data_IF_400209885633
#
_entry.id   IF_400209885633
#
_cell.length_a   1.000
_cell.length_b   1.000
_cell.length_c   1.000
_cell.angle_alpha   90.00
_cell.angle_beta   90.00
_cell.angle_gamma   90.00
#
_symmetry.space_group_name_H-M   'P 1'
#
loop_
_entity.id
_entity.type
_entity.pdbx_description
1 polymer ?
#
# COMPACT_ATOMS: atom_id res chain seq x y z
N UNK A 1 12.26 7.31 27.17
CA UNK A 1 12.16 6.27 26.55
C UNK A 1 11.77 6.44 24.59
N UNK A 2 12.49 5.51 24.02
CA UNK A 2 12.32 5.48 22.62
C UNK A 2 11.17 4.66 22.40
N UNK A 3 10.77 4.63 21.15
CA UNK A 3 10.36 3.67 20.11
C UNK A 3 11.00 3.14 19.33
N UNK A 4 10.71 2.27 18.74
CA UNK A 4 11.45 1.25 17.90
C UNK A 4 10.62 1.62 16.48
N UNK A 5 10.86 1.37 15.50
CA UNK A 5 10.18 1.51 14.17
C UNK A 5 9.05 0.56 13.92
N UNK A 6 9.30 -1.18 14.70
CA UNK A 6 8.43 -1.97 14.91
C UNK A 6 7.65 -2.02 16.14
N UNK A 7 7.57 -0.94 16.98
CA UNK A 7 6.74 -0.42 17.69
C UNK A 7 5.72 0.36 17.57
N UNK A 8 5.96 1.66 16.16
CA UNK A 8 5.41 2.33 15.27
C UNK A 8 4.67 1.75 14.31
N UNK A 9 5.13 0.47 13.79
CA UNK A 9 4.51 -1.04 12.88
C UNK A 9 3.48 -1.29 13.75
N UNK A 10 3.63 -1.90 14.67
CA UNK A 10 2.41 -2.33 15.55
C UNK A 10 1.69 -1.02 15.88
N UNK A 11 1.83 -0.13 16.63
CA UNK A 11 0.85 0.84 17.03
C UNK A 11 -0.52 1.32 15.64
N UNK A 12 -0.08 1.72 14.05
CA UNK A 12 -0.33 1.26 13.03
C UNK A 12 -1.18 0.03 12.62
N UNK A 13 -0.68 -0.84 13.05
CA UNK A 13 -1.72 -2.07 12.96
C UNK A 13 -2.84 -2.15 13.87
N UNK A 14 -2.70 -1.40 14.45
CA UNK A 14 -4.08 -1.41 15.35
C UNK A 14 -5.13 -0.36 15.03
N UNK A 15 -4.35 0.29 14.07
CA UNK A 15 -5.43 1.73 13.80
C UNK A 15 -6.14 1.18 12.60
N UNK A 16 -5.65 0.02 11.52
CA UNK A 16 -6.22 0.02 9.93
C UNK A 16 -6.29 -1.26 10.10
N UNK A 17 -7.00 -1.53 8.66
CA UNK A 17 -7.63 -3.09 8.39
C UNK A 17 -6.48 -3.80 7.14
N UNK A 18 -5.73 -4.44 7.63
CA UNK A 18 -5.37 -5.60 6.89
C UNK A 18 -5.90 -6.97 6.11
N UNK A 19 -5.89 -6.82 4.86
CA UNK A 19 -6.53 -7.89 4.02
C UNK A 19 -4.87 -8.78 3.84
N UNK A 20 -5.79 -10.39 3.54
CA UNK A 20 -4.71 -11.51 3.28
C UNK A 20 -4.88 -11.34 1.34
N UNK A 21 -4.23 -12.52 1.02
CA UNK A 21 -3.75 -12.39 -0.46
C UNK A 21 -5.78 -12.72 -0.79
N UNK A 22 -6.21 -13.38 -0.43
CA UNK A 22 -8.00 -13.61 -1.24
C UNK A 22 -8.46 -12.60 -1.37
N UNK A 23 -8.39 -11.40 0.09
CA UNK A 23 -9.30 -10.40 -0.08
C UNK A 23 -8.70 -9.56 -1.23
N UNK A 24 -7.12 -9.35 -1.10
CA UNK A 24 -6.37 -8.71 -1.80
C UNK A 24 -6.93 -8.44 -3.30
N UNK A 25 -7.44 -9.86 -4.00
CA UNK A 25 -7.61 -10.48 -5.24
C UNK A 25 -8.76 -9.51 -5.23
N UNK A 26 -9.26 -9.41 -4.64
CA UNK A 26 -10.99 -8.98 -5.15
C UNK A 26 -10.82 -7.33 -4.87
N UNK A 27 -9.77 -7.35 -4.54
CA UNK A 27 -9.48 -5.37 -4.91
C UNK A 27 -9.07 -4.81 -6.42
N UNK A 28 -8.10 -5.76 -7.10
CA UNK A 28 -7.43 -5.56 -7.94
C UNK A 28 -8.19 -4.78 -9.31
N UNK A 29 -9.93 -5.88 -9.05
CA UNK A 29 -10.84 -5.73 -10.14
C UNK A 29 -11.06 -3.26 -10.29
N UNK A 30 -11.40 -3.20 -8.41
CA UNK A 30 -12.46 -2.53 -8.29
C UNK A 30 -11.95 -1.39 -8.01
N UNK A 31 -10.40 -1.23 -6.83
CA UNK A 31 -10.38 -0.83 -6.06
C UNK A 31 -8.31 -0.18 -7.00
N UNK A 32 -8.25 0.94 -6.73
CA UNK A 32 -6.73 1.94 -6.39
C UNK A 32 -5.62 0.87 -5.96
N UNK A 33 -4.31 0.61 -6.32
CA UNK A 33 -3.81 -0.26 -5.80
C UNK A 33 -2.26 0.30 -5.46
N UNK A 34 -1.70 0.50 -4.47
CA UNK A 34 -0.86 1.92 -4.21
C UNK A 34 0.25 0.69 -3.12
N UNK A 35 1.85 1.12 -4.07
CA UNK A 35 2.80 0.44 -4.04
C UNK A 35 3.43 1.74 -3.42
N UNK A 36 3.85 1.35 -1.79
CA UNK A 36 4.63 2.79 -1.12
C UNK A 36 6.21 1.98 -1.11
N UNK A 37 6.77 1.01 -1.52
CA UNK A 37 7.84 0.44 -1.86
C UNK A 37 9.07 2.02 -2.34
N UNK A 38 9.78 1.76 -2.51
CA UNK A 38 11.23 2.57 -3.37
C UNK A 38 11.00 2.55 -4.80
N UNK A 39 11.43 2.97 -5.61
CA UNK A 39 10.79 3.20 -7.01
C UNK A 39 12.02 2.29 -7.86
N UNK A 40 13.15 2.01 -7.49
CA UNK A 40 13.60 0.57 -7.78
C UNK A 40 13.14 -0.70 -7.77
N UNK A 41 12.41 -0.95 -6.19
CA UNK A 41 11.41 -2.31 -6.14
C UNK A 41 10.59 -2.08 -6.91
N UNK A 42 9.71 -1.32 -7.60
CA UNK A 42 8.37 -1.13 -7.73
C UNK A 42 8.78 -1.86 -9.43
N UNK A 43 9.98 -0.78 -10.06
CA UNK A 43 10.17 -0.97 -11.42
C UNK A 43 10.90 -2.45 -11.62
N UNK A 44 11.44 -3.23 -10.83
CA UNK A 44 11.72 -4.67 -10.73
C UNK A 44 10.72 -5.40 -10.68
N UNK A 45 9.73 -5.00 -10.20
CA UNK A 45 8.24 -6.13 -10.18
C UNK A 45 7.34 -5.64 -9.58
N UNK A 46 5.95 -5.47 -9.62
CA UNK A 46 4.63 -4.99 -8.50
C UNK A 46 3.33 -5.76 -9.04
N UNK A 47 2.59 -5.36 -7.84
CA UNK A 47 0.78 -6.02 -8.39
C UNK A 47 0.80 -5.78 -9.35
N UNK A 48 -0.47 -6.27 -10.49
CA UNK A 48 -0.85 -5.48 -11.53
C UNK A 48 -2.07 -4.16 -11.48
N UNK A 49 -1.65 -3.23 -12.15
CA UNK A 49 -2.31 -2.14 -11.78
C UNK A 49 -1.86 -1.01 -10.77
N UNK A 50 -0.29 -1.48 -10.34
CA UNK A 50 -0.42 -0.47 -8.89
C UNK A 50 0.80 0.44 -9.47
N UNK A 51 0.42 1.68 -8.66
CA UNK A 51 1.28 3.19 -8.56
C UNK A 51 2.28 3.75 -7.79
N UNK A 52 3.23 3.63 -8.02
CA UNK A 52 4.13 4.06 -6.96
C UNK A 52 4.54 5.41 -5.99
N UNK A 53 4.20 5.61 -4.92
CA UNK A 53 4.43 6.88 -4.15
C UNK A 53 5.01 6.20 -2.95
N UNK A 54 6.33 6.44 -3.24
CA UNK A 54 7.16 6.11 -2.18
C UNK A 54 6.95 6.53 -0.60
N UNK A 55 6.88 5.53 0.40
CA UNK A 55 6.73 5.77 1.71
C UNK A 55 6.55 7.25 2.16
N UNK A 56 8.12 7.98 1.78
CA UNK A 56 8.92 9.25 2.15
C UNK A 56 8.10 10.13 1.98
N UNK A 57 6.99 10.40 0.73
CA UNK A 57 6.88 11.51 0.05
C UNK A 57 5.44 11.47 0.02
N UNK A 58 4.58 10.36 0.47
CA UNK A 58 3.32 9.98 0.40
C UNK A 58 2.31 10.93 0.78
N UNK A 59 2.42 11.66 1.59
CA UNK A 59 1.81 12.63 2.34
C UNK A 59 1.78 13.84 1.55
N UNK A 60 2.69 14.63 0.67
CA UNK A 60 2.83 15.43 -0.26
C UNK A 60 2.59 14.98 -1.57
N UNK A 61 2.20 13.78 -1.83
CA UNK A 61 1.96 13.29 -3.35
C UNK A 61 0.75 12.79 -3.56
N UNK A 62 0.17 12.24 -2.87
CA UNK A 62 -1.03 11.46 -3.07
C UNK A 62 -2.34 12.25 -3.70
N UNK A 63 -2.79 13.58 -2.67
CA UNK A 63 -3.97 14.38 -3.11
C UNK A 63 -3.80 15.28 -4.42
N UNK A 64 -2.48 15.19 -4.84
CA UNK A 64 -2.32 15.80 -6.35
C UNK A 64 -1.87 14.29 -7.80
N UNK A 65 -2.19 12.86 -7.23
CA UNK A 65 -1.56 12.50 -8.16
C UNK A 65 -3.24 11.90 -8.81
N UNK A 66 -2.53 11.79 -9.96
CA UNK A 66 -3.92 12.08 -10.89
C UNK A 66 -4.60 10.89 -10.59
N UNK A 67 -4.41 9.48 -10.19
CA UNK A 67 -5.05 8.40 -9.95
C UNK A 67 -5.89 8.89 -8.93
N UNK A 68 -5.30 9.29 -7.77
CA UNK A 68 -6.14 9.42 -6.18
C UNK A 68 -6.05 10.83 -6.16
N UNK A 69 -6.29 11.83 -7.06
CA UNK A 69 -6.96 13.42 -6.74
C UNK A 69 -8.79 12.66 -6.60
N UNK A 70 -9.31 13.91 -5.67
CA UNK A 70 -10.51 13.28 -6.01
C UNK A 70 -10.75 12.24 -5.38
N UNK A 71 -10.39 11.29 -4.98
CA UNK A 71 -10.59 9.70 -4.63
C UNK A 71 -10.54 9.05 -3.52
N UNK A 72 -11.06 10.33 -2.32
CA UNK A 72 -10.60 9.97 -1.12
C UNK A 72 -11.82 8.88 -0.37
N UNK A 73 -13.26 8.14 -1.22
CA UNK A 73 -14.34 7.33 -0.83
C UNK A 73 -13.52 5.98 -1.68
N UNK A 74 -12.53 6.07 -2.65
CA UNK A 74 -12.37 4.84 -3.08
C UNK A 74 -11.86 3.51 -2.66
N UNK A 75 -11.97 2.72 -2.74
CA UNK A 75 -10.94 1.52 -1.50
C UNK A 75 -9.39 1.86 -2.33
N UNK A 76 -8.68 1.34 -1.33
CA UNK A 76 -7.09 1.57 -1.58
C UNK A 76 -6.30 0.46 -0.97
N UNK A 77 -5.54 -0.68 -2.11
CA UNK A 77 -4.96 -1.20 -1.88
C UNK A 77 -3.76 -1.20 -1.60
N UNK A 78 -2.90 -1.10 -0.17
CA UNK A 78 -1.19 -0.17 -0.18
C UNK A 78 -0.95 -1.59 0.66
N UNK A 79 0.27 -1.71 -0.20
CA UNK A 79 1.46 -2.70 -0.08
C UNK A 79 2.51 -1.78 0.00
N UNK A 80 3.20 -2.92 0.28
CA UNK A 80 5.01 -2.46 0.52
C UNK A 80 5.51 -4.22 0.29
N UNK A 81 6.96 -4.25 0.49
CA UNK A 81 7.67 -5.44 0.41
C UNK A 81 6.89 -6.42 1.33
N UNK A 82 6.64 -6.20 2.84
CA UNK A 82 6.81 -7.26 4.10
C UNK A 82 5.58 -6.47 4.94
N UNK A 83 4.93 -5.41 4.97
CA UNK A 83 4.10 -4.90 5.37
C UNK A 83 3.85 -3.56 6.30
N UNK A 84 5.40 -3.39 6.52
CA UNK A 84 5.75 -2.52 7.42
C UNK A 84 5.13 -0.84 7.10
N UNK A 85 6.03 -0.55 6.19
CA UNK A 85 5.94 0.43 5.12
C UNK A 85 4.53 0.87 5.13
N UNK A 86 4.00 -0.35 4.56
CA UNK A 86 2.72 -0.46 3.93
C UNK A 86 1.50 -0.15 5.50
N UNK A 87 1.95 -0.49 6.87
CA UNK A 87 0.93 -0.19 7.43
C UNK A 87 1.14 0.96 8.02
N UNK A 88 2.19 1.43 8.12
CA UNK A 88 1.98 3.63 8.49
C UNK A 88 1.88 4.19 7.09
N UNK A 89 1.88 3.77 6.11
CA UNK A 89 1.09 4.39 5.08
C UNK A 89 -0.46 4.12 4.62
N UNK A 90 -0.74 2.95 5.31
CA UNK A 90 -2.16 2.86 5.27
C UNK A 90 -3.08 3.58 6.61
N UNK A 91 -2.09 4.03 7.53
CA UNK A 91 -2.33 4.75 9.02
C UNK A 91 -2.41 6.28 8.54
N UNK A 92 -1.52 6.83 7.91
CA UNK A 92 -0.92 8.15 7.30
C UNK A 92 -2.36 8.56 6.09
N UNK A 93 -2.48 7.74 5.07
CA UNK A 93 -4.20 7.74 4.23
C UNK A 93 -4.99 7.80 5.12
N UNK A 94 -5.68 7.10 5.92
CA UNK A 94 -7.02 7.19 7.02
C UNK A 94 -6.75 8.69 7.48
N UNK A 95 -5.98 9.20 8.03
CA UNK A 95 -5.55 10.35 8.77
C UNK A 95 -5.71 11.65 7.66
N UNK A 96 -5.37 11.44 6.23
CA UNK A 96 -5.45 12.27 5.14
C UNK A 96 -6.92 12.14 4.95
N UNK A 97 -7.59 11.19 5.08
CA UNK A 97 -9.00 10.98 4.56
C UNK A 97 -9.57 10.04 3.71
N UNK A 98 -8.57 9.05 3.47
CA UNK A 98 -8.80 8.03 2.48
C UNK A 98 -9.38 6.68 3.30
N UNK A 99 -10.71 6.86 3.98
CA UNK A 99 -11.13 6.02 5.11
C UNK A 99 -11.45 4.43 4.30
N UNK A 100 -10.76 4.31 3.44
CA UNK A 100 -11.08 2.91 2.61
C UNK A 100 -9.86 2.26 1.94
N UNK A 101 -8.69 2.91 2.84
CA UNK A 101 -7.85 2.12 2.62
C UNK A 101 -7.54 0.86 3.22
N UNK A 102 -6.56 -0.09 2.87
CA UNK A 102 -6.27 -1.27 3.55
C UNK A 102 -4.74 -1.85 3.15
N UNK A 103 -4.21 -2.23 4.40
CA UNK A 103 -2.58 -2.79 3.85
C UNK A 103 -2.68 -4.70 3.32
N UNK A 104 -1.96 -4.71 2.67
CA UNK A 104 -1.37 -5.96 2.28
C UNK A 104 -0.74 -6.84 3.24
N UNK A 105 -1.13 -7.91 3.90
CA UNK A 105 -0.78 -8.66 5.32
C UNK A 105 0.17 -9.09 4.41
N UNK A 106 1.16 -9.26 5.04
CA UNK A 106 2.22 -10.04 4.68
C UNK A 106 3.00 -9.16 2.68
N UNK A 107 2.66 -7.83 2.40
CA UNK A 107 2.78 -7.29 1.06
C UNK A 107 3.41 -8.32 0.17
N UNK A 108 4.05 -7.24 -0.82
CA UNK A 108 4.61 -8.03 -1.96
C UNK A 108 5.60 -9.47 -1.91
N UNK A 109 6.10 -9.93 -0.64
CA UNK A 109 6.59 -11.13 -0.58
C UNK A 109 5.86 -11.85 -0.05
N UNK A 110 4.45 -11.93 0.15
CA UNK A 110 3.59 -13.18 0.74
C UNK A 110 2.80 -12.98 -0.58
N UNK A 111 2.93 -11.97 -1.53
CA UNK A 111 2.13 -11.74 -2.97
C UNK A 111 2.84 -13.07 -3.64
N UNK A 112 3.76 -12.56 -3.98
CA UNK A 112 4.49 -13.82 -4.90
C UNK A 112 4.99 -15.00 -4.39
N UNK A 113 5.17 -15.04 -2.96
CA UNK A 113 5.17 -16.62 -2.61
C UNK A 113 4.31 -17.47 -2.90
N UNK A 114 2.59 -16.60 -2.82
CA UNK A 114 1.92 -17.61 -2.71
C UNK A 114 1.43 -17.25 -4.82
N UNK A 115 2.30 -17.21 -5.08
CA UNK A 115 2.14 -18.12 -6.81
C UNK A 115 1.43 -16.63 -7.74
N UNK A 116 0.69 -15.61 -7.12
CA UNK A 116 0.06 -14.39 -7.89
C UNK A 116 0.66 -14.04 -8.78
N UNK A 117 0.28 -13.37 -9.65
CA UNK A 117 0.46 -12.14 -10.86
C UNK A 117 1.65 -11.34 -10.13
N UNK A 118 2.54 -11.12 -11.10
CA UNK A 118 3.76 -9.90 -11.14
C UNK A 118 3.90 -9.62 -12.69
N UNK A 119 3.80 -7.89 -12.26
CA UNK A 119 3.81 -7.48 -13.74
C UNK A 119 5.05 -6.62 -13.36
N UNK A 120 5.70 -5.95 -14.71
CA UNK A 120 6.73 -4.35 -14.77
C UNK A 120 6.06 -3.42 -14.76
N UNK A 121 5.75 -2.39 -14.26
CA UNK A 121 5.34 -1.31 -14.84
C UNK A 121 5.84 -1.22 -15.84
N UNK A 122 4.60 -0.03 -16.66
CA UNK A 122 4.73 0.51 -17.97
C UNK A 122 5.20 1.59 -18.15
N UNK A 123 5.97 2.22 -18.60
CA UNK A 123 7.36 3.66 -18.79
C UNK A 123 6.34 4.43 -19.18
#
# INVERSE_FOLDING_TARGET
>A
MSLTAQDLVAAAKNNITEVDIPKAQTFLSDALVLDVREPAEYAAGCLPGAVNIPRGVLEFKIDAHPKFKDKKEAGILVYCKTGGRGALATEALKKLGYCDAVNLAGGFTAWQESGQEVVKPAE
#
